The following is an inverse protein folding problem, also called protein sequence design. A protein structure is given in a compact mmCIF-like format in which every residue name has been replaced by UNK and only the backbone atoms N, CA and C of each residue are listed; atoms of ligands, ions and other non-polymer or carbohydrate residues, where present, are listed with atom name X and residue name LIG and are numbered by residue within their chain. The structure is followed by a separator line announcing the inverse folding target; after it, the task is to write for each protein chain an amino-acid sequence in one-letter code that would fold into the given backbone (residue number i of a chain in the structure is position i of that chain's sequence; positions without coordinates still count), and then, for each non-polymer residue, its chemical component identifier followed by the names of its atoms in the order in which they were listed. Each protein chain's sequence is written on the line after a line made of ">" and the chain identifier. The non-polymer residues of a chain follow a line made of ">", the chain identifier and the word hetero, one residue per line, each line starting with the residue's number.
data_IF_222155157812
#
_entry.id   IF_222155157812
#
_cell.length_a   1.000
_cell.length_b   1.000
_cell.length_c   1.000
_cell.angle_alpha   90.00
_cell.angle_beta   90.00
_cell.angle_gamma   90.00
#
_symmetry.space_group_name_H-M   'P 1'
#
loop_
_entity.id
_entity.type
_entity.pdbx_description
1 polymer ?
#
# COMPACT_ATOMS: atom_id res chain seq x y z
N UNK A 1 3.33 -17.41 -23.68
CA UNK A 1 2.98 -17.20 -22.62
C UNK A 1 1.48 -16.11 -22.86
N UNK A 2 0.67 -16.72 -21.88
CA UNK A 2 -0.72 -15.84 -22.50
C UNK A 2 -0.99 -14.79 -20.88
N UNK A 3 -1.71 -14.02 -21.30
CA UNK A 3 -1.84 -12.71 -20.05
C UNK A 3 -3.27 -12.28 -20.41
N UNK A 4 -3.96 -12.20 -19.46
CA UNK A 4 -5.16 -11.48 -18.99
C UNK A 4 -5.28 -10.12 -19.31
N UNK A 5 -6.55 -9.91 -20.16
CA UNK A 5 -5.94 -8.26 -19.89
C UNK A 5 -6.56 -7.11 -18.81
N UNK A 6 -6.65 -7.77 -17.92
CA UNK A 6 -7.29 -7.27 -16.09
C UNK A 6 -5.54 -6.08 -15.29
N UNK A 7 -4.75 -6.43 -16.49
CA UNK A 7 -3.53 -5.98 -15.42
C UNK A 7 -3.00 -4.68 -15.76
N UNK A 8 -2.93 -3.75 -14.51
CA UNK A 8 -2.37 -2.46 -14.79
C UNK A 8 -0.74 -2.67 -15.46
N UNK A 9 -0.46 -1.35 -16.06
CA UNK A 9 0.60 -1.20 -16.92
C UNK A 9 2.18 -1.58 -16.41
N UNK A 10 2.20 -1.46 -14.67
CA UNK A 10 3.43 -2.12 -14.11
C UNK A 10 3.42 -3.40 -13.91
N UNK A 11 2.43 -3.99 -13.76
CA UNK A 11 2.24 -5.60 -13.60
C UNK A 11 2.93 -6.31 -15.05
N UNK A 12 2.10 -5.37 -15.78
CA UNK A 12 2.85 -5.89 -17.18
C UNK A 12 4.05 -5.75 -17.74
N UNK A 13 4.57 -4.50 -17.16
CA UNK A 13 6.13 -4.24 -17.35
C UNK A 13 6.85 -5.19 -16.59
N UNK A 14 6.51 -5.82 -15.48
CA UNK A 14 7.45 -6.81 -14.67
C UNK A 14 7.86 -8.23 -15.32
N UNK A 15 6.50 -8.74 -15.83
CA UNK A 15 6.33 -9.93 -16.25
C UNK A 15 7.21 -9.60 -18.14
N UNK A 16 7.26 -8.31 -18.27
CA UNK A 16 7.94 -8.03 -19.73
C UNK A 16 9.86 -8.16 -19.42
N UNK A 17 9.84 -7.76 -18.11
CA UNK A 17 11.28 -7.44 -17.96
C UNK A 17 12.05 -8.77 -17.40
N UNK A 18 10.89 -9.95 -17.00
CA UNK A 18 11.11 -11.48 -17.13
C UNK A 18 11.42 -11.99 -18.35
N UNK A 19 10.45 -12.28 -18.85
CA UNK A 19 10.39 -12.63 -20.09
C UNK A 19 11.40 -12.35 -21.08
N UNK A 20 11.79 -11.10 -21.30
CA UNK A 20 12.59 -11.13 -21.58
C UNK A 20 14.65 -10.90 -21.71
N UNK A 21 14.56 -11.77 -20.27
CA UNK A 21 15.63 -12.28 -19.75
C UNK A 21 15.85 -13.79 -20.27
N UNK A 22 14.42 -13.94 -20.11
CA UNK A 22 14.14 -15.49 -20.70
C UNK A 22 13.84 -16.21 -22.25
N UNK A 23 13.83 -15.21 -23.12
CA UNK A 23 13.74 -15.23 -24.23
C UNK A 23 12.02 -15.81 -24.34
N UNK A 24 11.27 -15.04 -23.66
CA UNK A 24 9.77 -15.41 -24.20
C UNK A 24 9.28 -14.53 -25.00
N UNK A 25 7.93 -15.46 -25.73
CA UNK A 25 7.23 -14.63 -26.54
C UNK A 25 6.00 -14.15 -25.47
N UNK A 26 5.55 -13.31 -25.49
CA UNK A 26 4.45 -12.59 -24.49
C UNK A 26 3.09 -12.13 -25.61
N UNK A 27 1.83 -13.53 -25.35
CA UNK A 27 0.94 -12.58 -25.87
C UNK A 27 -0.01 -12.35 -24.65
N UNK A 28 -1.08 -10.88 -25.22
CA UNK A 28 -1.89 -10.42 -23.90
C UNK A 28 -3.31 -10.59 -24.88
N UNK A 29 -4.09 -11.52 -24.18
CA UNK A 29 -5.22 -12.35 -24.49
C UNK A 29 -6.58 -11.86 -23.65
N UNK A 30 -7.47 -11.20 -24.57
CA UNK A 30 -8.76 -10.87 -23.53
C UNK A 30 -9.60 -12.05 -23.51
N UNK A 31 -10.62 -11.74 -22.65
CA UNK A 31 -11.40 -12.80 -21.74
C UNK A 31 -11.83 -13.59 -22.93
N UNK A 32 -12.06 -13.12 -24.05
CA UNK A 32 -13.19 -13.85 -25.33
C UNK A 32 -12.40 -14.18 -26.28
N UNK A 33 -11.17 -13.92 -26.41
CA UNK A 33 -10.20 -14.47 -27.48
C UNK A 33 -9.55 -16.04 -26.73
N UNK A 34 -9.54 -16.08 -25.76
CA UNK A 34 -8.98 -16.79 -24.38
C UNK A 34 -9.34 -18.37 -25.03
N UNK A 35 -10.99 -18.62 -25.59
CA UNK A 35 -11.06 -19.92 -26.08
C UNK A 35 -11.07 -20.38 -27.35
N UNK A 36 -9.86 -19.41 -28.02
CA UNK A 36 -9.20 -19.70 -29.39
C UNK A 36 -8.22 -20.78 -29.36
N UNK A 37 -6.96 -19.99 -28.52
CA UNK A 37 -5.74 -19.84 -28.79
C UNK A 37 -4.66 -20.11 -27.43
N UNK A 38 -5.34 -21.14 -26.45
CA UNK A 38 -4.14 -21.22 -25.77
C UNK A 38 -3.27 -22.39 -26.05
N UNK A 39 -3.77 -23.07 -26.67
CA UNK A 39 -2.97 -24.62 -27.42
C UNK A 39 -1.43 -24.51 -27.63
N UNK A 40 -1.16 -22.94 -28.13
CA UNK A 40 0.02 -23.11 -28.82
C UNK A 40 0.72 -22.11 -27.75
N UNK A 41 0.54 -22.11 -26.18
CA UNK A 41 0.82 -21.24 -25.41
C UNK A 41 1.37 -22.50 -24.40
N UNK A 42 2.80 -22.25 -23.70
CA UNK A 42 3.71 -23.08 -22.91
C UNK A 42 3.37 -22.72 -21.50
N UNK A 43 2.43 -21.81 -21.16
CA UNK A 43 1.84 -21.13 -19.37
C UNK A 43 1.43 -20.07 -19.30
N UNK A 44 0.79 -19.71 -18.62
CA UNK A 44 -0.66 -18.76 -18.33
C UNK A 44 -0.30 -17.95 -17.00
N UNK A 45 -0.11 -16.86 -17.03
CA UNK A 45 -0.42 -16.05 -15.97
C UNK A 45 -2.21 -15.17 -16.51
N UNK A 46 -2.75 -15.66 -15.64
CA UNK A 46 -4.08 -14.90 -15.30
C UNK A 46 -4.55 -14.94 -13.80
N UNK A 47 -5.72 -14.04 -13.75
CA UNK A 47 -6.62 -13.67 -12.49
C UNK A 47 -7.48 -14.77 -12.60
N UNK A 48 -7.61 -15.44 -11.51
CA UNK A 48 -9.24 -16.23 -11.84
C UNK A 48 -10.03 -15.86 -10.57
N UNK A 49 -11.03 -15.43 -11.03
CA UNK A 49 -12.38 -14.53 -10.18
C UNK A 49 -13.18 -15.01 -10.33
N UNK A 50 -14.15 -16.30 -11.21
CA UNK A 50 -15.70 -16.33 -10.97
C UNK A 50 -15.48 -17.93 -11.80
N UNK A 51 -16.16 -19.11 -11.55
CA UNK A 51 -16.52 -20.29 -12.08
C UNK A 51 -16.25 -20.62 -13.81
N UNK A 52 -16.36 -19.19 -14.62
CA UNK A 52 -16.31 -19.23 -15.87
C UNK A 52 -14.81 -19.61 -16.00
N UNK A 53 -13.60 -18.06 -15.59
CA UNK A 53 -12.47 -18.34 -15.65
C UNK A 53 -11.80 -19.97 -14.83
N UNK A 54 -12.15 -20.35 -13.61
CA UNK A 54 -11.86 -21.25 -13.24
C UNK A 54 -11.94 -22.46 -13.91
N UNK A 55 -12.93 -22.71 -14.97
CA UNK A 55 -13.13 -23.62 -15.72
C UNK A 55 -12.26 -23.40 -17.11
N UNK A 56 -12.03 -22.08 -17.43
CA UNK A 56 -11.30 -21.93 -18.26
C UNK A 56 -9.27 -22.57 -17.89
N UNK A 57 -9.38 -22.16 -16.70
CA UNK A 57 -8.15 -22.54 -16.10
C UNK A 57 -8.04 -24.22 -16.20
N UNK A 58 -8.60 -24.33 -15.61
CA UNK A 58 -8.99 -26.03 -15.68
C UNK A 58 -8.78 -26.93 -16.96
N UNK A 59 -9.58 -25.97 -17.96
CA UNK A 59 -9.15 -26.83 -19.86
C UNK A 59 -8.33 -26.54 -20.37
N UNK A 60 -7.05 -25.62 -19.70
CA UNK A 60 -6.38 -25.30 -20.22
C UNK A 60 -4.75 -26.32 -20.36
N UNK A 61 -4.87 -27.08 -19.53
CA UNK A 61 -4.05 -28.05 -18.74
C UNK A 61 -2.93 -27.44 -19.24
N UNK A 62 -2.31 -26.14 -18.89
CA UNK A 62 -1.40 -26.07 -18.89
C UNK A 62 -0.40 -25.87 -17.82
N UNK A 63 0.62 -24.99 -17.69
CA UNK A 63 1.27 -24.42 -16.24
C UNK A 63 0.49 -23.28 -15.84
N UNK A 64 0.23 -23.00 -14.88
CA UNK A 64 -0.72 -21.34 -14.62
C UNK A 64 0.27 -21.23 -13.26
N UNK A 65 -0.32 -19.66 -13.35
CA UNK A 65 -0.27 -18.53 -12.18
C UNK A 65 -1.55 -17.85 -11.85
N UNK A 66 -2.08 -18.59 -11.10
CA UNK A 66 -3.12 -17.59 -10.44
C UNK A 66 -2.57 -16.19 -9.56
N UNK A 67 -3.53 -15.36 -9.87
CA UNK A 67 -2.91 -14.38 -9.44
C UNK A 67 -4.12 -13.34 -8.62
N UNK A 68 -3.86 -12.74 -7.17
CA UNK A 68 -4.86 -12.27 -6.77
C UNK A 68 -5.59 -13.22 -5.77
N UNK A 69 -5.33 -14.19 -6.08
CA UNK A 69 -6.48 -15.57 -5.14
C UNK A 69 -7.58 -15.32 -5.45
N UNK A 70 -8.37 -14.75 -6.09
CA UNK A 70 -10.27 -14.22 -6.03
C UNK A 70 -10.78 -15.36 -5.69
N UNK A 71 -10.86 -16.51 -6.76
CA UNK A 71 -11.92 -17.57 -6.13
C UNK A 71 -11.35 -18.58 -4.97
N UNK A 72 -12.01 -19.36 -4.17
CA UNK A 72 -12.15 -20.11 -3.50
C UNK A 72 -11.34 -21.15 -4.19
N UNK A 73 -11.47 -21.95 -5.20
CA UNK A 73 -10.51 -22.95 -5.85
C UNK A 73 -9.12 -22.95 -6.33
N UNK A 74 -8.28 -23.24 -6.15
CA UNK A 74 -7.54 -23.00 -6.84
C UNK A 74 -6.57 -23.37 -7.79
N UNK A 75 -5.96 -23.21 -8.84
CA UNK A 75 -5.51 -23.82 -9.49
C UNK A 75 -4.05 -23.50 -9.89
N UNK A 76 -2.70 -23.96 -9.96
CA UNK A 76 -1.57 -23.70 -10.17
C UNK A 76 -0.78 -23.09 -8.67
N UNK A 77 -0.13 -22.39 -9.13
CA UNK A 77 0.70 -21.23 -8.44
C UNK A 77 -0.20 -20.25 -7.95
N UNK A 78 -0.12 -19.72 -7.17
CA UNK A 78 -0.64 -18.11 -6.79
C UNK A 78 0.17 -17.28 -6.38
N UNK A 79 -0.07 -15.97 -6.63
CA UNK A 79 0.45 -14.80 -5.92
C UNK A 79 -0.35 -13.83 -5.57
N UNK A 80 -0.25 -13.12 -4.34
CA UNK A 80 -1.34 -12.05 -4.57
C UNK A 80 -0.38 -11.08 -3.67
N UNK A 81 -0.66 -9.47 -3.17
CA UNK A 81 -0.19 -9.17 -2.16
C UNK A 81 -0.45 -9.46 -0.96
N UNK A 82 0.79 -8.83 -0.36
CA UNK A 82 0.91 -8.94 1.27
C UNK A 82 -0.19 -7.87 2.29
N UNK A 83 -1.48 -8.28 2.28
CA UNK A 83 -2.62 -7.86 2.92
C UNK A 83 -1.92 -7.54 4.17
N UNK A 84 -1.32 -8.01 5.34
CA UNK A 84 -1.26 -7.70 6.38
C UNK A 84 -0.16 -7.25 6.78
N UNK A 85 1.01 -6.86 5.56
CA UNK A 85 2.19 -5.85 5.67
C UNK A 85 1.34 -4.53 5.27
N UNK A 86 0.25 -4.33 4.20
CA UNK A 86 -0.36 -3.06 3.33
C UNK A 86 -1.05 -2.47 4.57
N UNK A 87 -1.91 -3.22 5.58
CA UNK A 87 -2.78 -2.79 6.52
C UNK A 87 -1.70 -2.88 7.86
N UNK A 88 -0.98 -3.03 7.89
CA UNK A 88 0.34 -2.79 8.76
C UNK A 88 0.70 -1.31 8.56
N UNK A 89 1.51 -0.83 7.10
CA UNK A 89 1.74 0.33 6.87
C UNK A 89 0.60 1.34 6.81
N UNK A 90 -0.29 1.64 6.78
CA UNK A 90 -1.91 2.25 6.61
C UNK A 90 -2.06 2.52 8.39
N UNK A 91 -2.38 1.54 8.94
CA UNK A 91 -2.83 1.70 10.36
C UNK A 91 -1.37 2.37 11.01
N UNK A 92 -0.21 2.10 10.96
CA UNK A 92 1.21 2.77 11.61
C UNK A 92 1.01 4.12 11.21
N UNK A 93 1.09 4.53 9.68
CA UNK A 93 1.17 5.75 8.86
C UNK A 93 0.09 6.54 10.09
N UNK A 94 -1.19 5.88 10.17
CA UNK A 94 -2.29 7.86 10.57
C UNK A 94 -2.25 7.10 11.94
N UNK A 95 -1.77 6.12 12.56
CA UNK A 95 -1.71 6.80 14.22
C UNK A 95 -0.57 6.99 14.47
N UNK A 96 0.49 7.16 13.70
CA UNK A 96 1.64 8.20 14.04
C UNK A 96 1.17 9.56 13.96
N UNK A 97 -0.12 9.62 12.71
CA UNK A 97 -0.24 10.66 13.09
C UNK A 97 -1.43 11.64 14.25
N UNK A 98 -2.13 10.56 14.75
CA UNK A 98 -2.88 10.96 16.04
C UNK A 98 -4.18 10.48 15.72
N UNK A 99 -4.47 9.66 14.39
CA UNK A 99 -5.80 9.43 14.39
C UNK A 99 -6.51 8.42 15.18
N UNK A 100 -7.87 8.68 15.46
CA UNK A 100 -8.85 7.86 16.50
C UNK A 100 -9.65 7.46 15.79
N UNK A 101 -10.04 7.80 14.84
CA UNK A 101 -11.27 7.32 13.67
C UNK A 101 -10.82 7.01 12.40
N UNK A 102 -10.95 5.71 12.24
CA UNK A 102 -10.62 4.93 11.21
C UNK A 102 -11.73 4.40 10.49
N UNK A 103 -11.87 3.96 8.87
CA UNK A 103 -12.62 3.25 8.03
C UNK A 103 -12.38 2.87 6.88
N UNK A 104 -12.47 1.97 6.36
CA UNK A 104 -12.19 1.09 4.98
C UNK A 104 -13.16 1.65 4.24
N UNK A 105 -13.01 1.63 3.22
CA UNK A 105 -13.81 1.42 1.71
C UNK A 105 -13.18 0.30 0.99
N UNK A 106 -14.17 -0.62 0.65
CA UNK A 106 -13.66 -1.75 -0.38
C UNK A 106 -14.19 -1.93 -1.32
N UNK A 107 -14.64 -3.24 -2.07
CA UNK A 107 -15.36 -3.44 -2.94
C UNK A 107 -15.81 -5.37 -2.32
N UNK A 108 -16.81 -5.17 -1.42
CA UNK A 108 -17.57 -6.54 -1.08
C UNK A 108 -17.82 -7.43 -1.78
N UNK A 109 -17.73 -8.24 -3.52
CA UNK A 109 -17.75 -9.37 -3.80
C UNK A 109 -15.97 -9.88 -4.17
N UNK A 110 -14.82 -8.99 -3.64
CA UNK A 110 -13.67 -9.22 -4.39
C UNK A 110 -13.26 -9.80 -2.66
N UNK A 111 -12.59 -11.08 -3.04
CA UNK A 111 -12.03 -11.67 -1.93
C UNK A 111 -10.54 -11.05 -1.23
N UNK A 112 -9.61 -10.65 -2.12
CA UNK A 112 -8.77 -9.68 -2.09
C UNK A 112 -8.94 -8.18 -1.33
N UNK A 113 -10.13 -7.56 -1.49
CA UNK A 113 -10.38 -6.28 -1.22
C UNK A 113 -11.44 -6.83 0.41
N UNK A 114 -11.97 -8.02 0.48
CA UNK A 114 -12.48 -8.33 1.90
C UNK A 114 -11.04 -8.62 2.63
N UNK A 115 -10.33 -9.35 2.58
CA UNK A 115 -9.38 -9.84 2.99
C UNK A 115 -8.33 -8.75 3.81
N UNK A 116 -8.12 -7.28 2.64
CA UNK A 116 -7.60 -6.36 2.93
C UNK A 116 -8.27 -5.36 3.97
N UNK A 117 -9.63 -5.49 3.86
CA UNK A 117 -10.55 -4.96 5.37
C UNK A 117 -10.13 -5.58 6.01
N UNK A 118 -10.56 -6.59 6.16
CA UNK A 118 -10.10 -7.60 7.35
C UNK A 118 -9.06 -7.44 8.37
N UNK A 119 -7.71 -6.75 7.57
CA UNK A 119 -6.40 -7.20 7.60
C UNK A 119 -6.36 -5.64 8.52
N UNK A 120 -6.91 -4.46 8.19
CA UNK A 120 -6.85 -3.61 8.64
C UNK A 120 -7.89 -2.88 9.85
N UNK A 121 -9.15 -3.79 9.44
CA UNK A 121 -9.81 -3.86 10.81
C UNK A 121 -9.10 -4.24 11.83
N UNK A 122 -8.51 -5.55 11.53
CA UNK A 122 -7.56 -5.92 13.02
C UNK A 122 -6.67 -5.54 13.78
N UNK A 123 -5.82 -4.97 12.60
CA UNK A 123 -5.00 -4.15 13.32
C UNK A 123 -5.28 -2.95 13.94
N UNK A 124 -6.13 -1.77 13.21
CA UNK A 124 -6.90 -1.03 14.11
C UNK A 124 -7.83 -1.30 15.40
N UNK A 125 -8.57 -2.46 15.51
CA UNK A 125 -8.99 -2.74 16.70
C UNK A 125 -8.09 -3.10 17.84
N UNK A 126 -7.09 -3.59 17.98
CA UNK A 126 -6.13 -3.40 18.64
C UNK A 126 -5.80 -2.47 19.56
N UNK A 127 -5.71 -0.99 19.15
CA UNK A 127 -5.42 0.17 19.48
C UNK A 127 -6.19 0.80 20.20
N UNK A 128 -7.26 -0.21 20.56
CA UNK A 128 -8.93 0.53 21.25
C UNK A 128 -9.75 1.89 20.55
N UNK A 129 -8.84 1.91 18.75
CA UNK A 129 -9.33 3.18 17.99
C UNK A 129 -11.10 2.56 17.57
N UNK A 130 -11.40 3.72 17.08
CA UNK A 130 -12.63 3.22 16.46
C UNK A 130 -12.74 2.94 15.19
N UNK A 131 -13.34 1.92 14.67
CA UNK A 131 -13.64 2.04 13.00
C UNK A 131 -14.61 1.47 12.70
N UNK A 132 -15.14 2.44 11.15
CA UNK A 132 -16.14 1.87 10.65
C UNK A 132 -15.62 1.11 9.11
N UNK A 133 -16.40 0.34 8.73
CA UNK A 133 -16.62 -0.13 6.99
C UNK A 133 -17.76 0.20 6.15
N UNK A 134 -17.22 0.53 5.12
CA UNK A 134 -18.21 0.37 3.70
C UNK A 134 -17.62 -0.45 3.12
N UNK A 135 -18.68 -1.45 2.25
CA UNK A 135 -18.23 -2.19 0.91
C UNK A 135 -18.69 -1.76 -0.22
N UNK A 136 -18.96 -1.43 -1.44
CA UNK A 136 -19.53 -1.11 -2.24
C UNK A 136 -19.88 -2.39 -2.92
N UNK A 137 -20.95 -3.24 -3.37
CA UNK A 137 -21.57 -4.44 -4.11
C UNK A 137 -21.11 -4.18 -4.75
N UNK A 138 -20.40 -5.62 -5.65
CA UNK A 138 -20.14 -5.93 -6.90
C UNK A 138 -20.89 -5.74 -7.81
N UNK A 139 -21.45 -4.50 -8.54
CA UNK A 139 -22.29 -4.61 -9.69
C UNK A 139 -22.15 -4.68 -11.38
N UNK A 140 -20.73 -4.66 -11.21
CA UNK A 140 -20.21 -4.87 -12.66
C UNK A 140 -18.74 -5.41 -13.04
N UNK A 141 -18.83 -6.14 -13.62
CA UNK A 141 -17.46 -6.61 -14.27
C UNK A 141 -17.00 -5.23 -14.80
N UNK A 142 -16.54 -4.37 -15.19
CA UNK A 142 -16.57 -3.33 -15.35
C UNK A 142 -15.32 -2.41 -14.23
N UNK A 143 -15.47 -2.82 -13.06
CA UNK A 143 -14.37 -2.41 -12.17
C UNK A 143 -12.64 -2.79 -12.51
N UNK A 144 -12.67 -3.89 -12.92
CA UNK A 144 -11.28 -4.82 -12.94
C UNK A 144 -10.49 -3.93 -14.33
N UNK A 145 -11.08 -3.03 -14.84
CA UNK A 145 -10.52 -2.27 -16.23
C UNK A 145 -10.82 -1.58 -16.95
N UNK A 146 -12.00 -0.80 -16.59
CA UNK A 146 -12.57 0.72 -16.79
C UNK A 146 -13.62 0.92 -15.46
N UNK A 147 -13.28 1.74 -14.68
CA UNK A 147 -13.44 2.21 -13.75
C UNK A 147 -13.63 3.92 -14.09
N UNK A 148 -14.88 4.66 -14.81
CA UNK A 148 -14.88 5.62 -14.78
C UNK A 148 -14.97 6.37 -13.35
N UNK A 149 -13.91 6.97 -12.85
CA UNK A 149 -13.92 7.67 -11.27
C UNK A 149 -15.74 8.40 -11.22
N UNK A 150 -16.45 8.23 -11.84
CA UNK A 150 -17.57 8.68 -11.86
C UNK A 150 -18.75 7.84 -11.52
N UNK A 151 -18.28 6.63 -11.13
CA UNK A 151 -19.40 5.22 -10.79
C UNK A 151 -18.99 4.39 -9.95
N UNK A 152 -18.65 4.67 -8.74
CA UNK A 152 -19.03 3.53 -7.99
C UNK A 152 -20.53 3.26 -7.74
N UNK A 153 -20.64 1.88 -7.82
CA UNK A 153 -22.24 1.63 -7.34
C UNK A 153 -22.78 2.15 -5.65
N UNK A 154 -23.90 2.44 -5.92
CA UNK A 154 -25.04 3.36 -4.75
C UNK A 154 -24.20 4.63 -4.30
N UNK A 155 -24.09 5.36 -4.96
CA UNK A 155 -23.59 6.67 -4.43
C UNK A 155 -24.08 7.90 -3.32
N UNK A 156 -25.58 6.94 -2.99
CA UNK A 156 -26.35 7.32 -1.85
C UNK A 156 -26.18 6.56 -0.31
N UNK A 157 -25.58 5.35 -0.52
CA UNK A 157 -25.31 4.60 0.70
C UNK A 157 -23.74 5.32 0.76
N UNK A 158 -22.65 5.45 0.36
CA UNK A 158 -21.24 6.33 0.15
C UNK A 158 -21.49 7.31 0.91
N UNK A 159 -22.72 8.28 0.68
CA UNK A 159 -22.55 9.52 1.05
C UNK A 159 -23.21 9.20 2.30
N UNK A 160 -24.31 8.33 2.71
CA UNK A 160 -24.94 8.59 4.43
C UNK A 160 -23.61 7.67 5.21
N UNK A 161 -22.79 6.73 4.07
CA UNK A 161 -22.16 6.54 5.80
C UNK A 161 -20.68 7.18 5.50
N UNK A 162 -20.62 8.62 4.41
CA UNK A 162 -19.07 9.14 5.40
C UNK A 162 -19.84 10.65 5.70
N UNK A 163 -21.12 10.81 6.30
CA UNK A 163 -22.04 11.79 6.63
C UNK A 163 -21.86 10.86 8.01
N UNK A 164 -21.82 9.82 8.49
CA UNK A 164 -22.00 9.12 9.72
C UNK A 164 -20.61 9.26 10.67
N UNK A 165 -19.47 9.06 9.69
CA UNK A 165 -18.41 9.14 10.30
C UNK A 165 -17.88 9.86 11.52
N UNK A 166 -16.96 9.81 12.21
CA UNK A 166 -17.16 11.13 13.29
C UNK A 166 -15.83 11.86 13.02
N UNK A 167 -15.10 12.78 13.05
CA UNK A 167 -14.44 13.49 12.44
C UNK A 167 -13.31 14.02 13.13
N UNK A 168 -12.01 14.26 13.18
CA UNK A 168 -11.23 13.88 11.48
C UNK A 168 -11.12 12.81 11.42
N UNK A 169 -11.14 11.73 10.34
CA UNK A 169 -11.37 10.31 10.15
C UNK A 169 -10.36 10.03 9.11
N UNK A 170 -9.70 9.25 8.93
CA UNK A 170 -8.37 8.21 8.24
C UNK A 170 -9.26 7.19 7.69
N UNK A 171 -9.77 7.44 6.02
CA UNK A 171 -9.99 6.36 5.20
C UNK A 171 -9.00 5.62 4.97
N UNK A 172 -8.43 3.93 4.95
CA UNK A 172 -8.11 3.40 3.74
C UNK A 172 -8.78 2.74 2.63
N UNK A 173 -8.64 2.90 1.27
CA UNK A 173 -9.30 2.10 0.75
C UNK A 173 -8.46 0.87 -0.25
N UNK A 174 -9.26 0.47 -0.57
CA UNK A 174 -8.90 -1.04 -1.38
C UNK A 174 -7.60 -0.52 -2.88
N UNK A 175 -8.03 0.46 -3.35
CA UNK A 175 -6.87 0.98 -4.11
C UNK A 175 -7.28 1.91 -4.83
N UNK A 176 -6.62 2.75 -5.33
CA UNK A 176 -6.32 4.40 -5.78
C UNK A 176 -8.14 4.66 -6.76
N UNK A 177 -8.15 4.39 -7.57
CA UNK A 177 -9.41 4.37 -8.14
C UNK A 177 -10.87 4.56 -7.00
N UNK A 178 -10.85 3.70 -5.99
CA UNK A 178 -11.78 3.53 -5.02
C UNK A 178 -11.42 4.71 -4.09
N UNK A 179 -10.18 5.17 -3.58
CA UNK A 179 -9.55 6.97 -3.23
C UNK A 179 -10.43 7.83 -4.08
N UNK A 180 -10.24 7.29 -5.31
CA UNK A 180 -10.96 8.81 -6.18
C UNK A 180 -12.28 8.82 -5.79
N UNK A 181 -12.88 7.99 -6.03
CA UNK A 181 -14.25 7.88 -5.69
C UNK A 181 -14.82 8.42 -4.26
N UNK A 182 -14.13 7.82 -3.61
CA UNK A 182 -14.56 8.37 -1.86
C UNK A 182 -13.98 10.18 -2.16
N UNK A 183 -13.08 10.15 -2.64
CA UNK A 183 -12.77 11.60 -2.57
C UNK A 183 -13.64 12.67 -3.08
N UNK A 184 -14.05 12.67 -4.54
CA UNK A 184 -15.30 13.14 -4.83
C UNK A 184 -16.09 13.05 -4.29
N UNK A 185 -16.76 11.96 -3.65
CA UNK A 185 -18.02 12.09 -2.88
C UNK A 185 -17.94 12.74 -1.60
N UNK A 186 -16.87 12.57 -1.15
CA UNK A 186 -16.57 13.82 0.68
C UNK A 186 -16.21 15.03 -0.09
N UNK A 187 -15.66 15.73 -1.39
CA UNK A 187 -15.86 17.46 -1.90
C UNK A 187 -17.47 17.40 -2.18
N UNK A 188 -18.17 16.73 -2.97
CA UNK A 188 -19.49 17.19 -3.63
C UNK A 188 -20.44 17.28 -2.19
N UNK A 189 -19.84 16.94 -0.91
CA UNK A 189 -20.64 17.04 0.68
C UNK A 189 -19.98 18.09 1.29
N UNK A 190 -19.50 19.41 0.29
CA UNK A 190 -18.62 19.97 1.17
C UNK A 190 -17.91 19.57 2.41
N UNK A 191 -17.18 18.54 2.78
CA UNK A 191 -16.57 18.16 3.64
C UNK A 191 -14.88 18.50 2.99
N UNK A 192 -14.43 18.54 3.96
CA UNK A 192 -12.73 19.02 3.72
C UNK A 192 -11.65 17.94 3.55
N UNK A 193 -11.08 17.55 2.77
CA UNK A 193 -9.88 16.84 2.36
C UNK A 193 -8.20 17.23 2.63
N UNK A 194 -7.95 16.82 3.57
CA UNK A 194 -7.39 16.10 4.04
C UNK A 194 -8.32 16.07 5.72
N UNK A 195 -8.60 17.63 6.54
CA UNK A 195 -8.69 18.03 7.48
C UNK A 195 -9.66 17.50 8.48
N UNK A 196 -10.52 16.69 7.83
CA UNK A 196 -12.00 15.76 7.95
C UNK A 196 -11.82 14.91 7.87
N UNK A 197 -11.97 14.78 6.39
CA UNK A 197 -11.47 12.91 6.18
C UNK A 197 -10.08 12.99 5.33
N UNK A 198 -9.44 12.13 5.80
CA UNK A 198 -7.75 11.73 5.19
C UNK A 198 -7.87 10.54 3.99
N UNK A 199 -7.87 10.49 3.08
CA UNK A 199 -8.08 9.49 2.59
C UNK A 199 -6.45 8.80 1.73
N UNK A 200 -6.41 7.26 2.17
CA UNK A 200 -5.31 6.57 1.55
C UNK A 200 -5.40 5.93 1.01
N UNK A 201 -4.89 5.96 -0.64
CA UNK A 201 -5.39 4.44 -1.54
C UNK A 201 -4.56 3.64 -1.42
N UNK A 202 -4.16 2.70 -2.75
CA UNK A 202 -3.64 1.81 -2.80
C UNK A 202 -3.38 1.51 -4.03
N UNK A 203 -1.88 0.93 -4.24
CA UNK A 203 -1.60 0.41 -5.53
C UNK A 203 -0.50 1.56 -6.27
N UNK A 204 -0.69 2.90 -5.86
CA UNK A 204 0.34 3.80 -6.25
C UNK A 204 0.24 4.70 -7.71
N UNK A 205 -1.04 4.26 -8.59
CA UNK A 205 -1.17 4.30 -9.69
C UNK A 205 -1.02 5.99 -9.99
N UNK A 206 0.27 6.51 -10.72
CA UNK A 206 0.49 8.16 -10.93
C UNK A 206 -0.72 8.55 -11.70
N UNK A 207 -1.67 7.73 -12.97
CA UNK A 207 -2.36 8.76 -13.14
C UNK A 207 -3.78 8.91 -12.50
N UNK A 208 -4.04 7.98 -11.59
CA UNK A 208 -5.13 8.15 -10.73
C UNK A 208 -4.49 9.39 -9.42
N UNK A 209 -3.36 8.73 -9.05
CA UNK A 209 -3.54 9.92 -7.58
C UNK A 209 -2.82 11.01 -7.84
N UNK A 210 -2.13 11.49 -9.43
CA UNK A 210 -1.72 12.74 -9.43
C UNK A 210 -3.19 13.44 -10.19
N UNK A 211 -3.98 13.28 -10.95
CA UNK A 211 -5.43 13.90 -11.56
C UNK A 211 -6.19 13.75 -10.88
N UNK A 212 -6.46 13.33 -9.94
CA UNK A 212 -7.50 14.32 -8.46
C UNK A 212 -7.77 15.28 -8.09
N UNK A 213 -8.80 15.81 -7.85
CA UNK A 213 -8.57 16.75 -7.02
C UNK A 213 -8.28 17.48 -6.09
N UNK A 214 -7.52 16.64 -5.10
CA UNK A 214 -6.48 16.58 -4.52
C UNK A 214 -5.45 15.86 -4.13
N UNK A 215 -4.22 15.76 -4.78
CA UNK A 215 -3.12 14.50 -4.96
C UNK A 215 -3.42 13.44 -3.89
N UNK A 216 -3.52 12.24 -4.04
CA UNK A 216 -4.03 11.24 -3.17
C UNK A 216 -2.65 10.12 -2.76
N UNK A 217 -2.45 9.93 -1.23
CA UNK A 217 -1.39 9.06 -0.86
C UNK A 217 -2.11 7.91 -1.05
N UNK A 218 -0.77 6.74 -1.29
CA UNK A 218 -1.32 6.01 -1.71
C UNK A 218 -0.02 4.98 -1.76
N UNK A 219 -0.24 3.77 -0.78
CA UNK A 219 0.57 2.12 -1.07
C UNK A 219 0.83 1.96 -1.94
N UNK A 220 2.09 1.83 -2.25
CA UNK A 220 2.89 0.93 -3.65
C UNK A 220 2.88 -0.41 -3.17
N UNK A 221 1.93 -1.17 -3.73
CA UNK A 221 1.43 -2.50 -3.72
C UNK A 221 2.72 -3.61 -4.29
N UNK A 222 3.91 -2.47 -5.32
CA UNK A 222 4.58 -3.10 -6.01
C UNK A 222 4.06 -4.52 -6.91
N UNK A 223 3.64 -3.87 -7.79
CA UNK A 223 2.74 -4.36 -9.05
C UNK A 223 3.97 -4.91 -9.68
N UNK A 224 4.90 -4.08 -10.33
CA UNK A 224 5.97 -4.02 -11.01
C UNK A 224 6.74 -5.84 -10.28
N UNK A 225 6.94 -5.59 -9.41
CA UNK A 225 7.66 -6.82 -8.25
C UNK A 225 6.30 -8.08 -8.35
N UNK A 226 5.26 -7.74 -8.17
CA UNK A 226 4.45 -8.71 -8.19
C UNK A 226 4.18 -9.48 -9.77
N UNK A 227 4.21 -8.55 -10.83
CA UNK A 227 4.48 -9.33 -12.70
C UNK A 227 5.81 -10.26 -12.37
N UNK A 228 6.98 -9.42 -11.99
CA UNK A 228 7.91 -10.26 -12.26
C UNK A 228 8.13 -11.54 -11.54
N UNK A 229 8.10 -11.42 -10.34
CA UNK A 229 7.73 -12.90 -9.44
C UNK A 229 6.89 -14.23 -10.11
N UNK A 230 5.42 -13.53 -10.59
CA UNK A 230 4.49 -14.19 -11.15
C UNK A 230 5.06 -15.32 -12.41
N UNK A 231 6.02 -14.69 -12.75
CA UNK A 231 6.50 -14.73 -14.68
C UNK A 231 7.38 -15.74 -13.93
N UNK A 232 9.29 -15.73 -12.99
CA UNK A 232 9.27 -15.85 -12.05
C UNK A 232 8.98 -17.29 -11.61
N UNK A 233 7.65 -17.69 -11.15
CA UNK A 233 6.96 -19.01 -10.61
C UNK A 233 6.77 -19.60 -11.68
N UNK A 234 5.83 -19.11 -12.70
CA UNK A 234 5.53 -19.97 -13.96
C UNK A 234 6.96 -20.55 -14.60
N UNK A 235 7.96 -19.55 -14.58
CA UNK A 235 9.18 -20.52 -15.22
C UNK A 235 9.84 -21.78 -14.51
N UNK A 236 9.64 -21.26 -12.80
CA UNK A 236 9.93 -22.65 -12.10
C UNK A 236 8.79 -23.62 -12.26
N UNK A 237 7.49 -23.66 -12.92
CA UNK A 237 6.89 -24.84 -13.14
C UNK A 237 6.92 -25.54 -14.22
N UNK A 238 7.48 -24.00 -15.02
CA UNK A 238 7.09 -25.10 -16.40
C UNK A 238 8.81 -25.91 -16.98
N UNK A 239 9.53 -25.81 -16.15
CA UNK A 239 11.10 -26.07 -16.27
C UNK A 239 10.92 -27.52 -14.67
N UNK A 240 10.14 -27.62 -14.20
CA UNK A 240 10.06 -28.82 -13.23
C UNK A 240 9.65 -29.87 -13.46
N UNK A 241 10.11 -31.01 -13.22
CA UNK A 241 9.65 -32.08 -13.43
C UNK A 241 7.90 -32.34 -12.67
N UNK A 242 6.90 -33.44 -12.88
CA UNK A 242 5.52 -32.99 -12.16
C UNK A 242 6.11 -33.56 -10.64
N UNK A 243 5.98 -32.79 -9.95
CA UNK A 243 6.27 -32.96 -8.20
C UNK A 243 4.89 -32.55 -7.68
N UNK A 244 4.12 -33.15 -6.96
CA UNK A 244 2.95 -32.75 -5.87
C UNK A 244 2.82 -31.69 -6.08
N UNK A 245 2.37 -31.26 -6.24
CA UNK A 245 1.24 -29.81 -6.02
C UNK A 245 1.00 -29.28 -4.90
N UNK A 246 2.34 -28.85 -4.47
CA UNK A 246 1.96 -27.90 -2.79
C UNK A 246 1.62 -26.59 -3.04
N UNK A 247 0.51 -26.63 -2.58
CA UNK A 247 -0.43 -25.37 -2.64
C UNK A 247 0.35 -24.08 -2.02
N UNK A 248 0.91 -23.43 -2.34
CA UNK A 248 2.25 -22.43 -1.87
C UNK A 248 1.42 -20.91 -2.57
N UNK A 249 0.96 -20.20 -1.58
CA UNK A 249 0.38 -18.38 -1.99
C UNK A 249 2.02 -17.76 -1.56
N UNK A 250 1.77 -17.07 -2.73
CA UNK A 250 2.73 -15.98 -2.62
C UNK A 250 2.65 -14.66 -2.08
N UNK A 251 3.13 -14.29 -1.45
CA UNK A 251 2.67 -12.85 -1.00
C UNK A 251 3.64 -11.83 -1.39
N UNK A 252 3.29 -11.01 -1.67
CA UNK A 252 4.13 -10.03 -2.33
C UNK A 252 4.19 -8.79 -1.23
N UNK A 253 5.09 -8.35 -1.21
CA UNK A 253 5.09 -6.90 0.32
C UNK A 253 5.15 -6.25 -0.86
N UNK A 254 4.22 -4.99 -0.21
CA UNK A 254 4.60 -3.48 -0.57
C UNK A 254 5.36 -2.75 -0.07
N UNK A 255 5.93 -1.83 -1.65
CA UNK A 255 7.20 -1.43 -1.67
C UNK A 255 7.23 -0.14 -0.50
N UNK A 256 5.97 0.90 -0.78
CA UNK A 256 6.30 2.32 0.54
C UNK A 256 4.88 2.87 0.13
N UNK A 257 5.35 3.59 1.53
CA UNK A 257 3.83 4.35 1.24
C UNK A 257 3.82 5.87 1.06
N UNK A 258 3.59 6.16 -0.45
CA UNK A 258 3.90 7.73 -1.08
C UNK A 258 2.88 8.95 -0.40
N UNK A 259 3.02 9.80 0.23
CA UNK A 259 2.58 10.60 0.87
C UNK A 259 2.00 11.58 0.00
N UNK A 260 0.94 12.47 -0.11
CA UNK A 260 0.50 13.51 -1.26
C UNK A 260 -0.49 14.45 -0.07
N UNK A 261 -1.34 15.13 -1.11
CA UNK A 261 -1.88 16.11 -0.12
C UNK A 261 -3.28 15.24 0.82
N UNK A 262 -3.66 13.98 0.75
CA UNK A 262 -4.90 14.25 0.58
C UNK A 262 -5.11 13.06 2.18
N UNK A 263 -3.10 12.96 2.49
CA UNK A 263 -3.27 12.90 3.71
C UNK A 263 -2.31 13.59 5.18
N UNK A 264 -2.03 14.68 4.59
CA UNK A 264 -1.50 15.94 4.70
C UNK A 264 -2.11 16.63 5.80
N UNK A 265 -2.35 16.10 7.21
CA UNK A 265 -3.08 16.67 8.26
C UNK A 265 -2.89 15.99 9.54
N UNK A 266 -2.53 16.28 10.54
CA UNK A 266 -2.31 15.81 11.70
C UNK A 266 -3.36 16.30 13.14
N UNK A 267 -4.52 15.64 12.85
CA UNK A 267 -5.26 15.40 13.82
C UNK A 267 -5.19 16.29 15.30
N UNK A 268 -5.78 17.01 15.94
CA UNK A 268 -5.25 17.49 16.78
C UNK A 268 -6.21 18.77 17.13
N UNK A 269 -6.67 18.79 18.30
CA UNK A 269 -7.80 19.88 19.20
C UNK A 269 -6.94 21.17 19.34
N UNK A 270 -6.28 21.19 18.54
CA UNK A 270 -5.09 22.52 18.90
C UNK A 270 -4.69 22.83 17.62
N UNK A 271 -5.45 23.63 16.64
CA UNK A 271 -4.92 23.99 15.16
C UNK A 271 -3.64 24.13 14.80
N UNK A 272 -3.46 25.40 15.99
CA UNK A 272 -1.61 25.04 15.61
C UNK A 272 -0.66 24.50 15.84
N UNK A 273 -1.17 23.01 16.42
CA UNK A 273 -0.38 21.78 16.82
C UNK A 273 -0.07 20.83 15.11
N UNK A 274 -1.39 21.17 14.37
CA UNK A 274 -1.44 20.11 13.26
C UNK A 274 -0.52 20.87 11.96
N UNK A 275 -0.45 22.52 12.18
CA UNK A 275 0.38 23.01 11.16
C UNK A 275 1.92 22.77 11.46
N UNK A 276 2.00 22.65 12.94
CA UNK A 276 3.71 23.06 13.49
C UNK A 276 3.90 21.21 13.35
N UNK A 277 2.98 20.36 13.10
CA UNK A 277 3.83 18.97 12.69
C UNK A 277 3.84 18.94 11.30
N UNK A 278 3.26 19.18 10.49
CA UNK A 278 3.26 20.28 8.54
C UNK A 278 4.46 20.29 8.84
N UNK A 279 5.08 21.64 9.32
CA UNK A 279 6.02 22.15 9.31
C UNK A 279 7.71 21.41 9.87
N UNK A 280 7.21 20.04 11.08
CA UNK A 280 8.41 19.77 11.04
C UNK A 280 7.98 18.69 10.03
N UNK A 281 7.39 17.77 9.28
CA UNK A 281 7.69 16.90 8.07
C UNK A 281 8.38 18.05 6.96
N UNK A 282 8.04 18.78 6.90
CA UNK A 282 7.95 19.63 5.64
C UNK A 282 9.81 20.03 5.87
N UNK A 283 10.18 19.81 6.72
CA UNK A 283 11.39 20.29 7.38
C UNK A 283 12.31 19.43 7.87
N UNK A 284 11.99 18.31 7.79
CA UNK A 284 12.65 17.13 8.33
C UNK A 284 14.15 16.94 8.35
N UNK A 285 14.31 17.12 6.47
CA UNK A 285 15.90 17.29 5.70
C UNK A 285 16.63 18.46 6.24
N UNK A 286 15.70 19.73 6.41
CA UNK A 286 16.75 20.79 6.26
C UNK A 286 17.17 20.86 7.87
N UNK A 287 16.93 20.05 8.83
CA UNK A 287 17.43 19.94 10.44
C UNK A 287 17.01 20.63 11.24
N UNK A 288 15.15 20.99 10.89
CA UNK A 288 14.60 21.37 11.85
C UNK A 288 14.96 21.05 13.26
N UNK A 289 15.23 22.23 14.21
CA UNK A 289 15.15 21.96 15.58
C UNK A 289 14.04 22.28 16.76
N UNK A 290 14.30 21.82 17.68
CA UNK A 290 12.98 21.54 19.11
C UNK A 290 13.15 23.56 19.31
N UNK A 291 14.54 23.95 19.31
CA UNK A 291 14.39 25.63 19.87
C UNK A 291 13.04 26.47 17.92
N UNK A 292 13.38 25.82 17.08
CA UNK A 292 12.51 26.31 15.56
C UNK A 292 10.76 25.85 15.98
N UNK A 293 10.62 24.49 16.47
CA UNK A 293 9.36 24.19 16.48
C UNK A 293 9.05 25.18 17.54
N UNK A 294 9.22 25.28 18.60
CA UNK A 294 9.00 25.94 19.65
C UNK A 294 8.42 27.77 19.10
N UNK A 295 9.12 28.59 18.46
CA UNK A 295 9.24 29.38 17.77
C UNK A 295 8.17 29.54 16.76
N UNK A 296 7.84 28.58 16.07
CA UNK A 296 6.79 28.49 14.90
C UNK A 296 5.86 28.37 15.34
N UNK A 297 5.78 28.07 16.57
CA UNK A 297 3.94 27.55 17.43
C UNK A 297 4.07 29.09 18.04
N UNK A 298 4.23 30.29 18.12
CA UNK A 298 4.09 31.39 18.95
C UNK A 298 3.86 30.98 20.35
N UNK A 299 4.13 29.70 21.30
CA UNK A 299 3.61 29.55 22.44
C UNK A 299 5.34 29.25 23.16
N UNK A 300 4.92 29.31 24.72
CA UNK A 300 6.30 28.72 25.34
C UNK A 300 6.66 27.64 25.75
N UNK A 301 7.91 27.17 25.52
CA UNK A 301 8.30 26.24 25.08
C UNK A 301 8.01 25.07 26.55
N UNK A 302 7.41 25.51 27.74
CA UNK A 302 7.23 24.54 28.74
C UNK A 302 5.46 24.32 28.04
N UNK A 303 5.07 24.72 27.56
CA UNK A 303 3.87 24.64 27.12
C UNK A 303 3.67 23.73 25.83
N UNK A 304 4.37 24.22 24.47
CA UNK A 304 4.47 23.33 23.44
C UNK A 304 4.94 21.45 23.87
N UNK A 305 5.83 21.76 25.09
CA UNK A 305 6.41 20.44 25.52
C UNK A 305 5.28 19.61 26.38
N UNK A 306 4.47 20.64 26.98
CA UNK A 306 3.72 19.72 27.42
C UNK A 306 2.52 19.05 26.82
N UNK A 307 2.54 19.69 25.41
CA UNK A 307 1.32 19.02 24.34
C UNK A 307 1.74 18.10 23.96
N UNK A 308 3.30 18.06 23.49
CA UNK A 308 3.86 17.28 22.19
C UNK A 308 3.65 15.95 23.79
N UNK A 309 3.92 16.17 24.81
CA UNK A 309 4.08 14.65 25.96
C UNK A 309 2.91 14.34 26.15
N UNK A 310 1.68 14.61 26.13
CA UNK A 310 0.38 14.78 26.52
C UNK A 310 -0.42 13.77 25.00
N UNK A 311 0.12 14.62 23.49
CA UNK A 311 -0.06 13.87 22.58
C UNK A 311 0.36 12.78 22.03
N UNK A 312 1.90 12.88 22.28
CA UNK A 312 2.53 11.70 21.26
C UNK A 312 3.04 10.88 22.65
N UNK A 313 3.56 11.33 23.81
CA UNK A 313 3.86 10.50 24.79
C UNK A 313 5.55 10.56 24.92
N UNK A 314 6.11 11.55 23.90
CA UNK A 314 7.65 11.88 23.92
C UNK A 314 8.03 13.32 23.96
N UNK A 315 8.78 14.16 24.32
CA UNK A 315 9.05 14.94 23.61
C UNK A 315 9.33 15.35 22.16
N UNK A 316 9.51 16.98 22.11
CA UNK A 316 9.58 17.19 20.89
C UNK A 316 10.95 17.22 20.04
N UNK A 317 12.12 16.72 20.70
CA UNK A 317 13.34 15.98 20.14
C UNK A 317 13.04 15.28 19.79
N UNK A 318 12.37 13.97 20.82
CA UNK A 318 12.03 12.63 20.58
C UNK A 318 10.91 12.19 19.50
N UNK A 319 10.33 13.34 19.08
CA UNK A 319 9.17 13.12 17.82
C UNK A 319 10.06 13.66 16.95
N UNK A 320 10.87 14.63 17.14
CA UNK A 320 11.79 14.73 15.20
C UNK A 320 12.55 13.60 15.14
N UNK A 321 13.01 12.90 16.02
CA UNK A 321 14.11 11.83 15.74
C UNK A 321 13.34 11.12 15.44
N UNK A 322 12.31 10.39 15.48
CA UNK A 322 11.19 9.66 15.17
C UNK A 322 11.07 9.82 14.12
N UNK A 323 10.68 11.01 13.50
CA UNK A 323 9.71 11.16 12.16
C UNK A 323 11.30 10.98 11.19
N UNK A 324 12.50 11.25 11.97
CA UNK A 324 14.00 11.77 10.57
C UNK A 324 14.06 9.89 10.28
N UNK A 325 13.86 8.86 11.53
CA UNK A 325 14.37 7.53 11.62
C UNK A 325 13.28 6.70 10.40
N UNK A 326 11.91 7.37 10.84
CA UNK A 326 11.33 6.44 9.65
C UNK A 326 11.62 6.75 8.37
N UNK A 327 11.66 8.11 7.65
CA UNK A 327 12.66 8.60 6.69
C UNK A 327 13.20 8.06 6.23
N UNK A 328 14.47 7.90 7.27
CA UNK A 328 15.89 6.99 6.90
C UNK A 328 15.17 5.41 6.59
N UNK A 329 14.56 4.70 7.14
CA UNK A 329 13.98 3.22 6.72
C UNK A 329 13.84 3.28 5.63
N UNK A 330 12.90 4.23 5.14
CA UNK A 330 12.35 4.19 3.89
C UNK A 330 13.53 4.89 2.72
N UNK A 331 13.97 4.94 2.74
CA UNK A 331 15.39 5.74 1.95
C UNK A 331 16.16 4.37 2.29
N UNK A 332 16.81 3.56 3.14
CA UNK A 332 17.34 2.55 2.83
C UNK A 332 16.44 1.36 2.01
N UNK A 333 15.13 1.19 2.28
CA UNK A 333 14.69 -0.07 1.68
C UNK A 333 14.62 0.50 0.14
N UNK A 334 14.87 1.68 -0.30
CA UNK A 334 14.81 2.00 -2.14
C UNK A 334 16.10 1.66 -2.50
N UNK A 335 17.09 1.66 -1.63
CA UNK A 335 18.74 1.05 -1.69
C UNK A 335 19.08 2.07 -2.69
N UNK A 336 18.92 3.27 -3.12
CA UNK A 336 19.86 4.13 -4.26
C UNK A 336 20.73 5.05 -3.60
N UNK A 337 20.97 4.95 -2.26
CA UNK A 337 22.00 6.01 -1.42
C UNK A 337 22.59 5.16 -0.53
N UNK A 338 23.52 6.06 -0.28
CA UNK A 338 24.72 5.49 0.66
C UNK A 338 24.32 6.08 1.77
N UNK A 339 24.50 5.40 3.29
CA UNK A 339 23.98 5.74 4.49
C UNK A 339 24.35 7.01 4.91
N UNK A 340 25.57 7.58 4.46
CA UNK A 340 25.88 9.11 4.92
C UNK A 340 24.92 10.23 4.04
N UNK A 341 24.74 9.46 3.01
CA UNK A 341 23.54 10.48 2.20
C UNK A 341 22.45 10.27 2.80
N UNK A 342 21.99 9.52 3.07
CA UNK A 342 20.82 9.32 3.82
C UNK A 342 20.66 9.96 5.35
N UNK A 343 21.46 9.62 6.26
CA UNK A 343 22.09 10.71 7.15
C UNK A 343 21.39 12.15 7.10
N UNK A 344 22.31 12.58 5.86
CA UNK A 344 22.17 14.21 5.94
C UNK A 344 20.83 14.33 4.91
N UNK A 345 20.05 13.25 4.21
CA UNK A 345 18.85 13.97 3.42
C UNK A 345 17.61 13.37 4.91
N UNK A 346 18.13 13.03 5.74
CA UNK A 346 16.99 12.87 7.27
C UNK A 346 17.50 13.57 8.16
N UNK A 347 18.05 15.03 7.84
CA UNK A 347 18.58 16.28 8.58
C UNK A 347 19.28 15.65 9.95
N UNK A 348 20.19 14.70 9.73
CA UNK A 348 21.23 14.22 10.54
C UNK A 348 22.67 14.94 10.86
N UNK A 349 23.18 15.71 11.95
CA UNK A 349 24.47 16.74 11.88
C UNK A 349 25.76 15.44 11.64
N UNK A 350 25.39 13.82 11.79
CA UNK A 350 26.64 13.04 11.36
C UNK A 350 26.32 12.05 11.66
N UNK A 351 26.75 11.33 10.46
CA UNK A 351 25.90 9.66 9.98
C UNK A 351 26.59 8.73 11.41
N UNK A 352 27.65 8.93 12.21
CA UNK A 352 27.40 8.41 13.77
C UNK A 352 26.44 8.14 14.60
N UNK A 353 25.84 9.72 14.49
CA UNK A 353 24.71 9.91 15.70
C UNK A 353 23.65 8.96 14.94
N UNK A 354 23.26 8.82 13.36
CA UNK A 354 22.23 8.86 12.82
C UNK A 354 22.20 6.94 12.95
N UNK A 355 23.35 6.34 12.62
CA UNK A 355 23.61 5.15 12.71
C UNK A 355 23.32 4.59 14.31
N UNK A 356 23.89 5.07 15.71
CA UNK A 356 23.40 5.11 16.80
C UNK A 356 22.24 5.12 16.99
N UNK A 357 21.38 6.13 16.54
CA UNK A 357 19.88 6.20 16.83
C UNK A 357 19.15 5.17 16.42
N UNK A 358 19.11 4.94 14.82
CA UNK A 358 18.73 3.74 14.33
C UNK A 358 19.00 2.59 15.12
N UNK A 359 20.60 1.90 15.38
CA UNK A 359 20.54 1.17 15.97
C UNK A 359 19.69 0.82 17.56
N UNK A 360 19.16 1.94 17.86
CA UNK A 360 18.32 1.93 19.11
C UNK A 360 17.17 1.84 19.05
N UNK A 361 16.66 2.24 17.83
CA UNK A 361 15.17 2.40 17.45
C UNK A 361 14.89 1.28 17.36
N UNK A 362 16.10 0.61 15.87
CA UNK A 362 14.97 -0.69 15.01
C UNK A 362 16.12 -2.03 15.95
N UNK A 363 16.84 -2.21 16.74
CA UNK A 363 17.59 -2.98 17.24
C UNK A 363 18.58 -3.34 16.02
N UNK A 364 18.94 -3.15 15.02
CA UNK A 364 19.94 -3.29 13.90
C UNK A 364 20.52 -2.46 13.52
N UNK A 365 22.01 -1.58 12.52
CA UNK A 365 22.72 -1.24 11.86
C UNK A 365 22.12 -1.08 10.70
N UNK A 366 21.68 0.51 10.17
CA UNK A 366 21.18 0.73 8.61
C UNK A 366 21.75 -0.66 7.94
N UNK A 367 23.28 -0.44 7.41
CA UNK A 367 23.63 -1.53 6.86
C UNK A 367 22.80 -2.63 6.24
N UNK A 368 22.50 -3.26 7.29
CA UNK A 368 21.29 -4.57 7.26
C UNK A 368 19.96 -4.03 6.71
N UNK A 369 19.79 -2.95 6.49
CA UNK A 369 18.33 -3.07 5.18
C UNK A 369 19.03 -2.57 4.21
N UNK A 370 20.17 -2.40 3.44
CA UNK A 370 20.34 -2.03 2.32
C UNK A 370 20.90 -3.26 1.22
N UNK A 371 20.54 -4.47 1.82
CA UNK A 371 20.29 -5.45 0.88
C UNK A 371 19.43 -5.36 0.20
N UNK A 372 19.65 -4.97 -1.33
CA UNK A 372 18.97 -5.30 -2.57
C UNK A 372 17.62 -6.04 -2.64
N UNK A 373 17.06 -6.64 -3.29
CA UNK A 373 15.96 -7.45 -3.48
C UNK A 373 16.36 -8.83 -2.72
N UNK A 374 15.89 -9.33 -1.97
CA UNK A 374 15.86 -10.25 -1.05
C UNK A 374 16.24 -11.78 -1.76
N UNK A 375 17.27 -11.64 -1.14
CA UNK A 375 18.18 -13.51 -1.55
C UNK A 375 16.48 -13.96 -0.71
N UNK A 376 15.51 -14.92 -1.87
CA UNK A 376 15.23 -15.25 -1.26
C UNK A 376 14.76 -17.14 -0.96
N UNK A 377 16.19 -17.18 -0.88
CA UNK A 377 16.74 -18.61 -0.61
C UNK A 377 17.07 -18.87 1.03
N UNK A 378 16.75 -18.07 2.28
CA UNK A 378 17.16 -17.97 3.47
C UNK A 378 16.56 -17.80 4.55
N UNK A 379 14.85 -18.10 3.86
CA UNK A 379 13.75 -17.95 4.88
C UNK A 379 13.46 -19.77 5.86
N UNK A 380 14.29 -20.27 6.27
CA UNK A 380 14.23 -21.08 7.41
C UNK A 380 13.98 -20.61 8.64
N UNK A 381 12.62 -20.32 8.92
CA UNK A 381 12.09 -20.10 10.28
C UNK A 381 11.12 -18.78 10.20
N UNK A 382 9.72 -20.41 9.67
CA UNK A 382 8.43 -19.73 10.09
C UNK A 382 8.04 -21.04 10.47
N UNK A 383 8.11 -21.88 11.49
CA UNK A 383 6.75 -22.82 11.81
C UNK A 383 6.63 -22.64 13.51
N UNK A 384 5.73 -22.52 13.45
CA UNK A 384 4.53 -23.78 14.86
C UNK A 384 3.67 -22.26 15.46
#
# INVERSE_FOLDING_TARGET
>A
MVMSHAFGRNFVQGVADFSYRKNWRLASINHASFKKDISDYDGIIMRVFDDETEVMARKARKPLVDIFCEHPRTYGAQITTDHLRTAGLAADFFLARGYRHFAWCGIGDLASSVDDGKAFENVVRKTSMTFARFECPHGTNDLIGKVSPDRLPEPKKLRAFLLSLPRPCAIFTYNDHVAYAVMRTVLDLGLKVPEEISILGADNDPFVCLTAPIPISSIDSDAHGLGYNAARMLDAIMSSAPRRKTHRIFFQPPRELVERQSTAFFPSDKEWLSDILLKIEQKLGDGISTAEVIELSGYSATYVESIFKKSFKMSIHDYIVSQRMNRARDLLRKGDLSIKTIAYECGFSSPQYFCRAFRKRFGHAPSQNLKGPLDYNNSKHVQS
#
